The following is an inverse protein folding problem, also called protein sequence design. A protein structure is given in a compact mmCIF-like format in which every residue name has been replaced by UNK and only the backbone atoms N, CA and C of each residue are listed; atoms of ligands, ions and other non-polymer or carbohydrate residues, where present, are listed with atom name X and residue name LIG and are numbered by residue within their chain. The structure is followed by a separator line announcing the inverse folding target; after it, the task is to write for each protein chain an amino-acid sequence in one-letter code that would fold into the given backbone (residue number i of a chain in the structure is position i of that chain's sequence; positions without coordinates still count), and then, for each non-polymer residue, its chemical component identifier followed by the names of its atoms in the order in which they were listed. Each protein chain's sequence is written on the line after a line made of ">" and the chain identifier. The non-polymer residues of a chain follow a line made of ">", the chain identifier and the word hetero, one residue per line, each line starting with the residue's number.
data_IF_078301874499
#
_entry.id   IF_078301874499
#
_cell.length_a   1.000
_cell.length_b   1.000
_cell.length_c   1.000
_cell.angle_alpha   90.00
_cell.angle_beta   90.00
_cell.angle_gamma   90.00
#
_symmetry.space_group_name_H-M   'P 1'
#
loop_
_entity.id
_entity.type
_entity.pdbx_description
1 polymer ?
#
# COMPACT_ATOMS: atom_id res chain seq x y z
N UNK A 1 -26.35 -14.08 11.65
CA UNK A 1 -24.97 -13.80 10.73
C UNK A 1 -24.70 -15.02 10.69
N UNK A 2 -24.23 -15.83 9.20
CA UNK A 2 -23.38 -16.95 9.57
C UNK A 2 -21.61 -16.88 9.89
N UNK A 3 -21.05 -17.83 10.46
CA UNK A 3 -19.67 -17.45 10.67
C UNK A 3 -18.89 -17.37 9.27
N UNK A 4 -19.65 -17.60 8.34
CA UNK A 4 -18.84 -17.28 6.61
C UNK A 4 -19.15 -15.86 6.63
N UNK A 5 -20.11 -15.52 6.73
CA UNK A 5 -20.33 -13.88 6.64
C UNK A 5 -19.20 -12.96 7.77
N UNK A 6 -18.99 -13.34 8.96
CA UNK A 6 -18.15 -12.84 9.84
C UNK A 6 -16.85 -13.06 9.13
N UNK A 7 -16.71 -13.97 8.62
CA UNK A 7 -15.18 -14.10 8.27
C UNK A 7 -15.02 -13.26 6.64
N UNK A 8 -15.87 -13.13 5.70
CA UNK A 8 -15.32 -12.79 4.77
C UNK A 8 -15.94 -11.16 4.95
N UNK A 9 -16.46 -10.18 5.89
CA UNK A 9 -16.62 -9.15 6.67
C UNK A 9 -15.06 -8.84 7.31
N UNK A 10 -14.42 -9.32 8.13
CA UNK A 10 -12.88 -9.51 8.61
C UNK A 10 -11.96 -9.44 6.88
N UNK A 11 -12.05 -10.63 6.32
CA UNK A 11 -10.87 -10.47 5.14
C UNK A 11 -10.83 -9.17 4.16
N UNK A 12 -12.42 -8.78 3.83
CA UNK A 12 -13.03 -7.30 3.25
C UNK A 12 -12.14 -5.96 3.91
N UNK A 13 -12.70 -5.74 5.29
CA UNK A 13 -11.98 -5.19 6.35
C UNK A 13 -10.07 -4.97 6.01
N UNK A 14 -9.60 -6.17 6.11
CA UNK A 14 -8.16 -6.64 6.55
C UNK A 14 -7.76 -5.84 4.86
N UNK A 15 -8.08 -6.59 3.82
CA UNK A 15 -7.92 -6.16 2.54
C UNK A 15 -8.06 -4.78 1.93
N UNK A 16 -9.15 -4.17 2.51
CA UNK A 16 -8.80 -2.24 2.59
C UNK A 16 -8.26 -1.81 2.87
N UNK A 17 -7.97 -2.43 3.71
CA UNK A 17 -7.37 -1.71 4.91
C UNK A 17 -5.43 -1.48 4.72
N UNK A 18 -5.00 -2.39 4.22
CA UNK A 18 -3.85 -3.04 3.21
C UNK A 18 -4.10 -2.40 1.94
N UNK A 19 -4.54 -2.43 1.23
CA UNK A 19 -4.44 -0.96 0.15
C UNK A 19 -4.71 0.15 0.01
N UNK A 20 -5.74 0.66 1.48
CA UNK A 20 -5.43 2.45 2.17
C UNK A 20 -3.84 2.16 2.54
N UNK A 21 -3.49 1.44 3.19
CA UNK A 21 -1.73 1.64 3.47
C UNK A 21 -1.06 2.09 2.87
N UNK A 22 -0.74 1.29 1.46
CA UNK A 22 0.26 0.90 0.64
C UNK A 22 0.10 1.46 -0.68
N UNK A 23 -1.21 1.52 -0.80
CA UNK A 23 -1.25 2.13 -2.48
C UNK A 23 -1.43 3.44 -2.52
N UNK A 24 -2.48 3.66 -1.26
CA UNK A 24 -2.51 5.67 -1.24
C UNK A 24 -4.04 5.77 -1.56
N UNK A 25 -4.13 7.25 -1.27
CA UNK A 25 -5.66 7.96 -1.81
C UNK A 25 -5.70 8.65 -2.93
N UNK A 26 -4.50 8.48 -3.45
CA UNK A 26 -4.97 9.54 -4.65
C UNK A 26 -6.30 8.84 -5.72
N UNK A 27 -6.65 9.87 -6.43
CA UNK A 27 -8.11 9.66 -7.29
C UNK A 27 -7.69 8.73 -8.27
N UNK A 28 -6.41 8.30 -9.30
CA UNK A 28 -6.26 6.78 -9.81
C UNK A 28 -6.38 5.65 -9.38
N UNK A 29 -5.52 5.47 -7.84
CA UNK A 29 -5.49 4.73 -6.60
C UNK A 29 -6.84 4.13 -6.10
N UNK A 30 -7.70 4.62 -6.11
CA UNK A 30 -9.32 4.53 -5.82
C UNK A 30 -9.70 3.66 -6.29
N UNK A 31 -9.48 2.87 -7.56
CA UNK A 31 -10.04 2.09 -8.47
C UNK A 31 -9.37 0.64 -7.89
N UNK A 32 -8.53 0.42 -7.18
CA UNK A 32 -8.37 -0.61 -6.42
C UNK A 32 -8.84 -0.98 -5.07
N UNK A 33 -9.53 -0.06 -3.87
CA UNK A 33 -10.61 0.02 -3.32
C UNK A 33 -11.84 -0.06 -4.06
N UNK A 34 -12.21 0.58 -4.93
CA UNK A 34 -13.83 -0.06 -5.31
C UNK A 34 -13.59 -0.90 -6.23
N UNK A 35 -12.57 -2.01 -6.88
CA UNK A 35 -12.67 -3.12 -7.44
C UNK A 35 -13.00 -4.23 -6.27
N UNK A 36 -12.54 -4.11 -5.26
CA UNK A 36 -12.23 -5.24 -4.28
C UNK A 36 -13.94 -4.84 -3.46
N UNK A 37 -14.38 -3.84 -3.44
CA UNK A 37 -15.50 -3.34 -3.07
C UNK A 37 -16.71 -3.95 -4.10
N UNK A 38 -16.42 -4.29 -5.51
CA UNK A 38 -17.12 -4.37 -6.18
C UNK A 38 -17.11 -6.25 -6.28
N UNK A 39 -15.95 -6.96 -6.00
CA UNK A 39 -15.80 -7.89 -6.15
C UNK A 39 -16.28 -8.04 -5.42
N UNK A 40 -16.35 -7.99 -3.74
CA UNK A 40 -17.50 -8.59 -2.37
C UNK A 40 -18.15 -8.90 -2.88
N UNK A 41 -19.37 -7.39 -3.58
CA UNK A 41 -20.50 -7.65 -3.80
C UNK A 41 -20.87 -8.31 -4.89
N UNK A 42 -20.27 -8.96 -5.87
CA UNK A 42 -20.44 -10.20 -7.13
C UNK A 42 -20.65 -11.66 -6.23
N UNK A 43 -19.99 -11.19 -5.25
CA UNK A 43 -19.58 -12.71 -4.53
C UNK A 43 -20.51 -12.89 -3.14
N UNK A 44 -21.53 -11.64 -2.98
CA UNK A 44 -22.73 -11.71 -1.96
C UNK A 44 -23.60 -12.77 -2.16
N UNK A 45 -23.97 -12.91 -3.44
CA UNK A 45 -24.86 -14.31 -3.77
C UNK A 45 -24.54 -16.00 -4.12
N UNK A 46 -23.50 -15.72 -3.45
CA UNK A 46 -22.88 -17.27 -3.45
C UNK A 46 -23.58 -18.09 -2.80
N UNK A 47 -24.26 -19.58 -2.98
CA UNK A 47 -24.59 -20.14 -1.68
C UNK A 47 -23.48 -21.28 -1.87
N UNK A 48 -22.79 -22.00 -2.78
CA UNK A 48 -21.58 -22.91 -2.66
C UNK A 48 -20.65 -22.98 -1.38
N UNK A 49 -20.85 -23.71 0.13
CA UNK A 49 -19.74 -23.18 1.08
C UNK A 49 -18.25 -23.21 0.81
N UNK A 50 -18.20 -23.89 -0.54
CA UNK A 50 -16.84 -24.16 -0.73
C UNK A 50 -16.09 -23.35 -1.52
N UNK A 51 -16.80 -22.61 -2.95
CA UNK A 51 -16.89 -21.61 -2.96
C UNK A 51 -16.33 -20.32 -2.79
N UNK A 52 -17.01 -19.96 -1.81
CA UNK A 52 -17.45 -18.97 -0.24
C UNK A 52 -15.90 -18.99 0.38
N UNK A 53 -15.27 -20.33 0.91
CA UNK A 53 -13.82 -20.28 1.74
C UNK A 53 -12.75 -20.32 0.57
N UNK A 54 -13.13 -20.51 -0.44
CA UNK A 54 -11.84 -20.41 -1.44
C UNK A 54 -11.55 -18.26 -2.03
N UNK A 55 -12.88 -17.88 -1.75
CA UNK A 55 -13.14 -16.96 -1.88
C UNK A 55 -12.12 -15.64 -1.07
N UNK A 56 -12.77 -16.13 0.18
CA UNK A 56 -12.38 -15.70 1.73
C UNK A 56 -10.65 -15.84 1.71
N UNK A 57 -10.19 -16.97 1.65
CA UNK A 57 -9.01 -17.41 1.23
C UNK A 57 -8.71 -16.70 0.61
N UNK A 58 -8.73 -16.65 -0.80
CA UNK A 58 -7.84 -15.63 -1.72
C UNK A 58 -7.68 -14.24 -1.31
N UNK A 59 -8.85 -13.52 -0.63
CA UNK A 59 -8.78 -12.41 -0.02
C UNK A 59 -7.91 -12.21 0.92
N UNK A 60 -7.57 -12.94 1.94
CA UNK A 60 -6.28 -13.40 3.22
C UNK A 60 -5.23 -13.58 2.46
N UNK A 61 -4.79 -14.31 1.33
CA UNK A 61 -3.64 -14.57 0.77
C UNK A 61 -3.27 -13.12 0.18
N UNK A 62 -3.75 -12.48 -0.34
CA UNK A 62 -3.84 -11.24 -1.16
C UNK A 62 -3.04 -10.00 -0.10
N UNK A 63 -4.05 -10.34 0.95
CA UNK A 63 -3.63 -9.34 2.02
C UNK A 63 -2.36 -9.89 2.63
N UNK A 64 -1.77 -10.71 2.96
CA UNK A 64 -0.59 -11.37 3.26
C UNK A 64 0.54 -10.85 2.13
N UNK A 65 0.12 -11.26 1.09
CA UNK A 65 0.80 -10.83 0.07
C UNK A 65 1.45 -9.69 -0.54
N UNK A 66 0.27 -8.29 -0.31
CA UNK A 66 0.13 -6.89 -0.07
C UNK A 66 1.36 -6.39 0.67
N UNK A 67 0.84 -7.07 2.03
CA UNK A 67 1.99 -6.24 3.22
C UNK A 67 3.15 -7.03 3.36
N UNK A 68 3.44 -7.97 3.13
CA UNK A 68 4.88 -8.69 2.96
C UNK A 68 5.36 -8.12 1.52
N UNK A 69 5.05 -8.10 0.83
CA UNK A 69 5.64 -7.32 -0.31
C UNK A 69 6.09 -5.77 -0.24
N UNK A 70 4.97 -4.84 0.88
CA UNK A 70 5.69 -3.36 1.32
C UNK A 70 6.44 -3.74 2.19
N UNK A 71 6.52 -4.48 3.53
CA UNK A 71 7.08 -4.66 4.11
C UNK A 71 8.81 -4.73 4.08
N UNK A 72 9.01 -6.26 2.66
CA UNK A 72 10.08 -6.18 2.51
C UNK A 72 10.87 -4.91 1.68
N UNK A 73 9.76 -4.23 0.46
CA UNK A 73 10.29 -2.90 0.18
C UNK A 73 10.91 -1.76 0.89
N UNK A 74 10.13 -1.54 2.49
CA UNK A 74 10.86 -0.62 3.64
C UNK A 74 11.81 -1.43 4.19
N UNK A 75 11.67 -2.59 4.13
CA UNK A 75 13.05 -3.02 4.40
C UNK A 75 14.69 -2.98 3.36
N UNK A 76 14.50 -2.95 2.52
CA UNK A 76 15.18 -2.75 1.06
C UNK A 76 15.48 -1.19 1.58
N UNK A 77 14.69 -0.18 1.31
CA UNK A 77 14.77 1.10 2.06
C UNK A 77 15.54 1.69 3.04
N UNK A 78 15.39 0.54 4.02
CA UNK A 78 15.80 0.82 4.98
C UNK A 78 17.59 0.64 5.53
N UNK A 79 17.75 -0.35 4.58
CA UNK A 79 19.32 0.00 4.37
C UNK A 79 19.78 0.39 3.40
N UNK A 80 19.07 0.87 2.51
CA UNK A 80 19.40 1.97 1.48
C UNK A 80 20.07 1.22 0.27
N UNK A 81 19.22 0.22 -0.15
CA UNK A 81 19.45 -0.76 -1.16
C UNK A 81 18.40 -0.89 -2.23
N UNK A 82 18.31 0.06 -3.42
CA UNK A 82 17.84 0.76 -4.36
C UNK A 82 16.51 1.52 -4.47
N UNK A 83 17.12 2.91 -3.65
CA UNK A 83 16.44 4.16 -4.35
C UNK A 83 17.71 4.90 -5.18
N UNK A 84 17.21 5.72 -6.09
CA UNK A 84 17.75 6.68 -6.50
C UNK A 84 18.36 8.00 -5.50
N UNK A 85 19.13 8.31 -4.98
CA UNK A 85 18.58 9.01 -3.63
C UNK A 85 19.11 10.30 -3.91
N UNK A 86 18.88 10.93 -5.03
CA UNK A 86 19.22 12.23 -5.85
C UNK A 86 18.54 13.53 -4.76
N UNK A 87 17.18 12.60 -5.04
CA UNK A 87 16.25 13.89 -4.47
C UNK A 87 16.32 14.01 -2.02
N UNK A 88 16.45 12.60 -2.17
CA UNK A 88 16.52 12.59 -0.46
C UNK A 88 18.57 13.22 -0.31
N UNK A 89 19.07 13.06 -0.96
CA UNK A 89 20.93 13.18 -0.89
C UNK A 89 20.44 15.17 -0.67
N UNK A 90 19.68 15.58 -1.84
CA UNK A 90 19.14 17.11 -1.90
C UNK A 90 18.79 17.63 -1.09
N UNK A 91 17.90 17.03 -0.17
CA UNK A 91 17.11 17.59 1.38
C UNK A 91 17.85 17.42 1.90
N UNK A 92 18.76 16.65 2.56
CA UNK A 92 19.84 16.28 3.29
C UNK A 92 21.04 17.33 3.47
N UNK A 93 21.52 17.59 2.02
CA UNK A 93 22.63 18.75 1.72
C UNK A 93 21.91 20.15 2.09
N UNK A 94 20.91 20.01 1.47
CA UNK A 94 20.12 21.23 1.85
C UNK A 94 19.63 22.01 3.13
N UNK A 95 19.17 20.83 4.21
CA UNK A 95 19.26 21.13 5.15
C UNK A 95 20.43 21.57 6.27
N UNK A 96 21.60 20.44 5.67
CA UNK A 96 22.71 20.02 6.72
C UNK A 96 23.57 21.69 5.88
N UNK A 97 23.71 22.51 4.79
CA UNK A 97 23.95 23.44 4.42
C UNK A 97 23.59 25.16 5.07
N UNK A 98 21.81 24.50 5.42
CA UNK A 98 21.25 25.59 6.04
C UNK A 98 21.55 25.75 7.71
N UNK A 99 21.81 24.88 8.66
CA UNK A 99 22.51 24.75 9.93
C UNK A 99 23.85 25.03 10.08
N UNK A 100 24.84 25.23 9.07
CA UNK A 100 26.10 25.74 9.12
C UNK A 100 26.39 27.25 8.20
N UNK A 101 24.49 27.87 8.11
CA UNK A 101 24.88 29.18 7.80
C UNK A 101 24.86 29.00 6.16
N UNK A 102 25.65 28.08 5.03
CA UNK A 102 25.23 28.36 3.57
C UNK A 102 24.47 27.88 2.92
N UNK A 103 24.17 28.88 1.94
CA UNK A 103 23.31 28.45 1.28
C UNK A 103 23.44 27.73 -0.49
N UNK A 104 22.66 26.97 -0.97
CA UNK A 104 23.22 26.46 -2.08
C UNK A 104 22.81 27.65 -3.52
N UNK A 105 23.87 28.01 -3.94
CA UNK A 105 23.74 28.89 -4.89
C UNK A 105 22.55 28.93 -6.02
N UNK A 106 21.81 30.13 -6.44
CA UNK A 106 20.61 29.62 -7.17
C UNK A 106 20.70 29.08 -8.34
N UNK A 107 22.23 28.71 -9.08
CA UNK A 107 22.30 28.29 -10.48
C UNK A 107 22.21 26.70 -10.28
N UNK A 108 21.45 26.31 -9.02
CA UNK A 108 21.45 24.45 -8.82
C UNK A 108 19.73 24.35 -8.26
N UNK A 109 19.13 25.63 -8.67
CA UNK A 109 17.78 25.65 -8.48
C UNK A 109 17.12 25.32 -9.48
N UNK A 110 17.36 24.71 -10.59
CA UNK A 110 16.64 24.26 -11.68
C UNK A 110 16.48 23.09 -11.64
N UNK A 111 15.32 22.52 -12.29
CA UNK A 111 14.87 21.22 -12.43
C UNK A 111 15.65 20.29 -13.54
#
# INVERSE_FOLDING_TARGET
>A
MSFEALQAAKAYRNLLKSIKKHIGKEDYKRHFGDYVSQEFRKNCNLSDPTSIQQKIKLARDYTLLLNSVHHHKDLLFSYNIAVDRSDQMKRVVGNSAASVGLRLPEVYHHP
#
